data_IF_068577122505
#
_entry.id   IF_068577122505
#
_cell.length_a   1.000
_cell.length_b   1.000
_cell.length_c   1.000
_cell.angle_alpha   90.00
_cell.angle_beta   90.00
_cell.angle_gamma   90.00
#
_symmetry.space_group_name_H-M   'P 1'
#
loop_
_entity.id
_entity.type
_entity.pdbx_description
1 polymer ?
#
# COMPACT_ATOMS: atom_id res chain seq x y z
N UNK A 1 19.92 -0.32 2.16
CA UNK A 1 20.99 0.75 2.16
C UNK A 1 20.10 1.48 3.43
N UNK A 2 21.06 1.35 4.48
CA UNK A 2 20.04 2.72 5.07
C UNK A 2 20.49 3.79 4.84
N UNK A 3 19.01 5.42 4.63
CA UNK A 3 18.83 6.54 4.47
C UNK A 3 20.46 7.36 4.87
N UNK A 4 20.68 7.10 6.19
CA UNK A 4 21.63 7.89 7.06
C UNK A 4 23.30 7.09 5.74
N UNK A 5 23.47 6.04 5.39
CA UNK A 5 24.48 5.20 4.91
C UNK A 5 24.80 6.24 3.09
N UNK A 6 23.26 6.63 2.62
CA UNK A 6 23.41 7.13 1.45
C UNK A 6 23.69 8.74 1.62
N UNK A 7 23.32 9.16 2.26
CA UNK A 7 23.63 11.15 3.01
C UNK A 7 25.28 11.01 3.39
N UNK A 8 25.77 9.87 4.18
CA UNK A 8 27.18 9.85 4.38
C UNK A 8 27.94 9.69 3.42
N UNK A 9 27.61 8.64 1.88
CA UNK A 9 27.93 8.53 1.32
C UNK A 9 27.95 10.17 -0.03
N UNK A 10 26.87 10.28 -0.20
CA UNK A 10 26.92 11.73 -1.10
C UNK A 10 27.50 12.73 -0.32
N UNK A 11 28.02 13.10 1.12
CA UNK A 11 28.23 14.29 1.48
C UNK A 11 29.85 14.11 1.51
N UNK A 12 30.26 12.95 1.09
CA UNK A 12 31.95 12.35 1.20
C UNK A 12 32.42 12.41 -0.30
N UNK A 13 31.23 12.41 -1.15
CA UNK A 13 31.50 12.28 -2.57
C UNK A 13 31.56 13.88 -2.85
N UNK A 14 30.59 14.61 -2.42
CA UNK A 14 30.92 15.98 -2.61
C UNK A 14 32.03 16.70 -1.81
N UNK A 15 32.49 16.07 -0.72
CA UNK A 15 33.66 16.79 -0.30
C UNK A 15 34.62 16.47 -1.72
N UNK A 16 34.88 14.98 -2.14
CA UNK A 16 36.16 14.93 -3.15
C UNK A 16 35.92 15.72 -4.58
N UNK A 17 34.41 16.17 -4.51
CA UNK A 17 34.49 17.05 -5.73
C UNK A 17 34.96 18.07 -5.36
N UNK A 18 35.12 18.99 -4.59
CA UNK A 18 35.55 20.16 -3.82
C UNK A 18 36.73 20.26 -3.79
N UNK A 19 37.54 19.32 -4.34
CA UNK A 19 39.47 18.77 -4.16
C UNK A 19 39.46 18.69 -5.82
N UNK A 20 38.85 18.83 -6.51
CA UNK A 20 38.94 18.31 -8.08
C UNK A 20 39.27 20.12 -8.75
N UNK A 21 39.99 20.36 -9.89
CA UNK A 21 40.09 21.27 -10.13
C UNK A 21 38.91 21.89 -11.08
N UNK A 22 38.37 23.24 -11.00
CA UNK A 22 37.56 23.89 -11.24
C UNK A 22 36.63 23.78 -12.75
N UNK A 23 37.55 23.19 -13.54
CA UNK A 23 36.53 22.70 -14.62
C UNK A 23 36.19 21.74 -14.75
N UNK A 24 36.05 20.82 -13.83
CA UNK A 24 35.85 19.58 -13.51
C UNK A 24 34.44 19.56 -12.54
N UNK A 25 34.31 20.37 -11.56
CA UNK A 25 33.19 20.36 -10.42
C UNK A 25 32.03 20.90 -10.55
N UNK A 26 31.68 21.50 -12.02
CA UNK A 26 30.13 22.06 -12.21
C UNK A 26 29.39 20.97 -13.10
N UNK A 27 29.91 19.96 -13.45
CA UNK A 27 29.47 18.21 -14.12
C UNK A 27 29.12 17.76 -12.99
N UNK A 28 30.15 17.23 -11.83
CA UNK A 28 30.26 16.43 -11.30
C UNK A 28 28.95 17.12 -10.09
N UNK A 29 28.79 17.93 -9.76
CA UNK A 29 27.57 18.60 -8.71
C UNK A 29 26.26 18.56 -9.32
N UNK A 30 26.55 18.95 -10.63
CA UNK A 30 25.29 18.77 -11.31
C UNK A 30 24.73 17.36 -11.25
N UNK A 31 25.22 16.21 -11.33
CA UNK A 31 25.35 14.80 -11.40
C UNK A 31 25.33 14.56 -9.81
N UNK A 32 25.40 14.92 -8.93
CA UNK A 32 25.38 14.57 -8.20
C UNK A 32 23.73 15.24 -7.00
N UNK A 33 23.62 16.81 -7.08
CA UNK A 33 22.14 17.62 -7.01
C UNK A 33 21.12 16.77 -8.15
N UNK A 34 21.35 15.86 -9.13
CA UNK A 34 20.85 14.81 -9.54
C UNK A 34 20.04 13.46 -9.44
N UNK A 35 21.03 13.07 -8.72
CA UNK A 35 20.88 11.35 -8.33
C UNK A 35 20.44 11.75 -6.91
N UNK A 36 20.48 13.32 -6.22
CA UNK A 36 19.94 12.93 -4.74
C UNK A 36 18.34 13.48 -5.30
N UNK A 37 17.91 14.46 -6.19
CA UNK A 37 16.74 14.84 -6.18
C UNK A 37 15.91 13.39 -6.90
N UNK A 38 16.38 12.22 -7.98
CA UNK A 38 16.05 11.45 -8.12
C UNK A 38 15.71 10.58 -6.93
N UNK A 39 16.73 10.36 -6.24
CA UNK A 39 16.92 9.66 -4.83
C UNK A 39 15.33 9.77 -3.22
N UNK A 40 15.75 11.42 -3.39
CA UNK A 40 14.25 11.82 -2.92
C UNK A 40 12.69 11.52 -3.32
N UNK A 41 12.71 11.74 -4.86
CA UNK A 41 11.51 11.57 -5.54
C UNK A 41 11.10 9.80 -5.45
N UNK A 42 11.85 8.78 -5.33
CA UNK A 42 11.94 7.62 -5.13
C UNK A 42 11.35 7.19 -3.87
N UNK A 43 11.73 8.08 -3.14
CA UNK A 43 11.27 7.90 -1.80
C UNK A 43 10.03 8.10 -1.10
N UNK A 44 10.26 9.64 -1.84
CA UNK A 44 8.47 9.70 -1.74
C UNK A 44 7.31 8.91 -2.53
N UNK A 45 7.55 8.42 -3.70
CA UNK A 45 6.92 7.20 -4.48
C UNK A 45 6.69 6.08 -4.08
N UNK A 46 7.63 5.43 -3.13
CA UNK A 46 7.51 4.69 -2.21
C UNK A 46 6.60 5.09 -0.80
N UNK A 47 6.64 5.76 -0.18
CA UNK A 47 6.09 6.09 0.73
C UNK A 47 4.43 6.05 0.54
N UNK A 48 4.05 7.10 -0.60
CA UNK A 48 2.58 7.31 -1.08
C UNK A 48 2.48 5.77 -1.33
N UNK A 49 3.01 4.75 -1.94
CA UNK A 49 2.64 3.39 -2.40
C UNK A 49 2.14 2.62 -0.63
N UNK A 50 3.10 2.66 -0.25
CA UNK A 50 2.95 1.95 1.37
C UNK A 50 1.20 2.82 1.87
N UNK A 51 1.29 3.92 1.80
CA UNK A 51 0.19 4.65 2.62
C UNK A 51 -0.80 4.35 1.57
N UNK A 52 -1.06 4.07 -0.04
CA UNK A 52 -2.22 3.23 -0.78
C UNK A 52 -2.29 1.96 -0.26
N UNK A 53 -1.59 1.20 -0.19
CA UNK A 53 -1.13 -0.39 -0.08
C UNK A 53 -2.04 -0.52 1.44
N UNK A 54 -1.77 0.27 2.71
CA UNK A 54 -2.27 0.38 4.03
C UNK A 54 -3.89 0.80 3.82
N UNK A 55 -4.17 1.64 3.05
CA UNK A 55 -5.74 1.90 3.03
C UNK A 55 -6.32 0.57 2.06
N UNK A 56 -5.47 -0.02 0.89
CA UNK A 56 -6.23 -0.72 0.55
C UNK A 56 -6.49 -1.57 1.34
N UNK A 57 -5.25 -2.16 2.34
CA UNK A 57 -5.57 -3.32 3.33
C UNK A 57 -6.79 -3.24 4.10
N UNK A 58 -7.50 -2.00 4.37
CA UNK A 58 -7.99 -1.63 5.39
C UNK A 58 -9.63 -2.08 4.55
N UNK A 59 -9.82 -1.44 3.55
CA UNK A 59 -10.85 -1.70 2.59
C UNK A 59 -11.38 -3.30 2.24
N UNK A 60 -9.95 -3.44 2.24
CA UNK A 60 -10.40 -5.04 2.00
C UNK A 60 -11.12 -5.74 3.28
N UNK A 61 -10.75 -5.19 4.27
CA UNK A 61 -10.88 -5.56 5.69
C UNK A 61 -12.33 -5.43 5.97
N UNK A 62 -12.72 -4.37 5.49
CA UNK A 62 -13.93 -3.70 5.63
C UNK A 62 -15.05 -4.63 4.98
N UNK A 63 -14.50 -4.70 3.63
CA UNK A 63 -15.25 -5.29 2.59
C UNK A 63 -15.79 -7.14 2.73
N UNK A 64 -14.68 -7.53 3.36
CA UNK A 64 -15.09 -8.91 3.93
C UNK A 64 -15.70 -8.97 5.74
N UNK A 65 -15.82 -7.85 6.46
CA UNK A 65 -16.44 -7.55 7.50
C UNK A 65 -18.10 -7.52 6.84
N UNK A 66 -18.40 -6.51 5.76
CA UNK A 66 -19.90 -6.57 5.13
C UNK A 66 -20.34 -7.59 4.21
N UNK A 67 -19.45 -8.37 3.93
CA UNK A 67 -19.82 -9.90 3.44
C UNK A 67 -19.65 -10.83 4.29
N UNK A 68 -19.42 -11.10 5.51
CA UNK A 68 -19.52 -11.82 6.72
C UNK A 68 -21.14 -11.17 7.37
N UNK A 69 -21.40 -10.43 7.78
CA UNK A 69 -22.39 -9.84 7.57
C UNK A 69 -23.95 -10.10 7.31
N UNK A 70 -23.60 -9.54 5.59
CA UNK A 70 -24.74 -10.16 4.99
C UNK A 70 -24.76 -11.77 4.71
N UNK A 71 -23.67 -12.12 4.87
CA UNK A 71 -23.73 -13.72 4.87
C UNK A 71 -24.75 -14.25 6.07
N UNK A 72 -24.49 -14.09 7.14
CA UNK A 72 -24.87 -14.15 8.18
C UNK A 72 -26.92 -13.21 7.94
N UNK A 73 -26.75 -12.36 7.82
CA UNK A 73 -28.47 -11.97 7.70
C UNK A 73 -29.19 -12.83 6.47
N UNK A 74 -28.50 -12.88 5.77
CA UNK A 74 -29.25 -14.31 4.67
C UNK A 74 -29.16 -15.36 5.26
N UNK A 75 -28.26 -16.19 6.03
CA UNK A 75 -28.71 -17.46 6.55
C UNK A 75 -29.84 -16.87 7.97
N UNK A 76 -29.93 -16.25 8.83
CA UNK A 76 -31.12 -16.18 9.38
C UNK A 76 -32.39 -15.69 8.51
N UNK A 77 -32.56 -15.09 7.51
CA UNK A 77 -33.57 -14.62 6.93
C UNK A 77 -34.07 -16.14 6.58
N UNK A 78 -32.85 -16.87 5.98
CA UNK A 78 -33.61 -17.97 5.04
C UNK A 78 -34.19 -19.15 6.58
N UNK A 79 -33.54 -19.38 7.44
CA UNK A 79 -33.73 -19.94 8.67
C UNK A 79 -35.35 -19.86 9.08
N UNK A 80 -35.77 -18.47 8.90
CA UNK A 80 -36.44 -17.46 9.48
C UNK A 80 -38.34 -18.54 8.78
N UNK A 81 -37.47 -17.66 6.82
CA UNK A 81 -38.68 -18.48 6.27
C UNK A 81 -39.18 -20.20 6.46
N UNK A 82 -38.02 -20.80 6.64
CA UNK A 82 -38.21 -22.40 6.46
C UNK A 82 -38.92 -22.27 7.94
N UNK A 83 -38.93 -21.61 9.29
CA UNK A 83 -39.61 -22.19 10.38
C UNK A 83 -40.78 -21.64 10.33
N UNK A 84 -41.10 -20.47 9.55
CA UNK A 84 -42.69 -20.56 9.41
C UNK A 84 -43.49 -20.54 8.41
N UNK A 85 -43.15 -21.84 7.50
CA UNK A 85 -43.50 -22.70 6.67
C UNK A 85 -43.52 -24.22 7.19
N UNK A 86 -43.63 -24.59 7.90
CA UNK A 86 -43.18 -26.18 8.24
C UNK A 86 -44.46 -27.18 7.95
N UNK A 87 -45.54 -26.55 6.60
CA UNK A 87 -46.60 -27.32 6.58
C UNK A 87 -47.17 -27.41 5.14
N UNK A 88 -46.21 -27.43 4.19
CA UNK A 88 -46.06 -27.42 2.29
C UNK A 88 -45.85 -28.25 1.92
N UNK A 89 -45.25 -29.65 2.54
CA UNK A 89 -44.86 -30.93 2.57
C UNK A 89 -45.71 -32.20 2.29
N UNK A 90 -47.25 -31.85 3.15
CA UNK A 90 -47.97 -33.11 3.48
C UNK A 90 -49.23 -33.37 3.03
N UNK A 91 -49.64 -32.52 1.57
CA UNK A 91 -50.76 -32.69 0.76
C UNK A 91 -50.53 -32.80 -0.28
N UNK A 92 -50.44 -34.37 -0.15
CA UNK A 92 -50.20 -34.95 -2.16
C UNK A 92 -49.89 -36.54 -1.84
N UNK A 93 -50.60 -37.31 -1.28
CA UNK A 93 -50.73 -38.70 -1.05
C UNK A 93 -52.52 -39.12 -0.15
N UNK A 94 -53.36 -38.71 -0.86
CA UNK A 94 -54.22 -40.61 -1.22
C UNK A 94 -55.64 -39.26 -1.91
#
# INVERSE_FOLDING_TARGET
MKENEFQTRLTKLLEQINTLPESDRPKLEALAAETQTRHQRMKKTIADLQESLDHLRLSVKYLVFDLEATRRENKYLRNMIETQNPGSEGEGAD
#
